data_IF_661548601219
#
_entry.id   IF_661548601219
#
_cell.length_a   1.000
_cell.length_b   1.000
_cell.length_c   1.000
_cell.angle_alpha   90.00
_cell.angle_beta   90.00
_cell.angle_gamma   90.00
#
_symmetry.space_group_name_H-M   'P 1'
#
loop_
_entity.id
_entity.type
_entity.pdbx_description
1 polymer ?
#
# COMPACT_ATOMS: atom_id res chain seq x y z
N UNK A 1 -14.87 -17.06 11.15
CA UNK A 1 -13.46 -16.93 11.55
C UNK A 1 -12.98 -16.16 12.51
N UNK A 2 -11.83 -16.53 12.48
CA UNK A 2 -11.28 -15.82 14.00
C UNK A 2 -10.62 -14.22 13.33
N UNK A 3 -11.05 -13.01 13.52
CA UNK A 3 -10.77 -11.79 12.84
C UNK A 3 -9.12 -11.59 13.39
N UNK A 4 -8.79 -11.76 14.94
CA UNK A 4 -7.49 -11.26 15.36
C UNK A 4 -6.24 -11.78 15.08
N UNK A 5 -6.70 -13.73 14.35
CA UNK A 5 -6.10 -14.47 13.50
C UNK A 5 -5.27 -14.39 12.12
N UNK A 6 -6.48 -13.40 11.20
CA UNK A 6 -6.82 -12.70 9.90
C UNK A 6 -5.86 -11.42 9.97
N UNK A 7 -6.23 -10.82 11.36
CA UNK A 7 -5.41 -9.21 11.17
C UNK A 7 -4.17 -9.49 11.28
N UNK A 8 -3.62 -10.31 11.83
CA UNK A 8 -1.99 -10.72 12.55
C UNK A 8 -1.30 -11.55 11.13
N UNK A 9 -2.46 -12.21 10.54
CA UNK A 9 -1.31 -12.99 9.20
C UNK A 9 -1.56 -11.84 7.84
N UNK A 10 -1.95 -11.27 7.81
CA UNK A 10 -2.69 -10.22 6.81
C UNK A 10 -1.88 -8.89 7.15
N UNK A 11 -0.53 -8.50 8.24
CA UNK A 11 -0.45 -7.50 8.96
C UNK A 11 1.21 -7.93 8.56
N UNK A 12 1.20 -9.08 8.57
CA UNK A 12 3.10 -9.59 8.61
C UNK A 12 3.33 -9.97 7.85
N UNK A 13 2.13 -10.64 6.25
CA UNK A 13 2.50 -10.47 5.13
C UNK A 13 2.39 -9.35 4.41
N UNK A 14 2.00 -8.64 4.61
CA UNK A 14 2.27 -6.81 4.04
C UNK A 14 3.21 -6.40 4.55
N UNK A 15 3.64 -6.69 5.98
CA UNK A 15 4.85 -6.20 6.07
C UNK A 15 5.98 -7.01 5.61
N UNK A 16 6.14 -7.91 5.64
CA UNK A 16 7.23 -9.16 4.25
C UNK A 16 7.41 -8.45 3.06
N UNK A 17 6.03 -7.68 2.47
CA UNK A 17 6.07 -7.65 1.23
C UNK A 17 6.80 -6.05 1.10
N UNK A 18 6.64 -5.16 2.09
CA UNK A 18 7.05 -3.69 2.10
C UNK A 18 8.03 -3.92 1.92
N UNK A 19 9.49 -5.08 2.88
CA UNK A 19 10.46 -5.50 3.32
C UNK A 19 11.06 -5.59 1.38
N UNK A 20 10.46 -6.90 1.17
CA UNK A 20 10.31 -6.81 -0.12
C UNK A 20 10.76 -5.84 -0.95
N UNK A 21 9.78 -5.02 -1.28
CA UNK A 21 9.73 -3.49 -1.55
C UNK A 21 10.95 -2.58 -2.07
N UNK A 22 11.25 -2.43 -0.24
CA UNK A 22 12.69 -2.04 -0.20
C UNK A 22 13.75 -2.27 -0.25
N UNK A 23 13.52 -3.67 -0.64
CA UNK A 23 15.05 -4.18 -0.74
C UNK A 23 15.37 -5.17 -2.52
N UNK A 24 14.08 -4.45 -3.35
CA UNK A 24 14.04 -5.45 -4.56
C UNK A 24 15.18 -5.04 -5.56
N UNK A 25 15.18 -3.65 -5.48
CA UNK A 25 17.08 -3.31 -6.35
C UNK A 25 18.04 -4.17 -6.67
N UNK A 26 18.20 -3.99 -5.11
CA UNK A 26 19.30 -5.12 -5.29
C UNK A 26 19.52 -6.27 -4.77
N UNK A 27 18.18 -7.28 -5.21
CA UNK A 27 18.16 -8.33 -5.23
C UNK A 27 17.87 -8.52 -7.09
N UNK A 28 18.39 -8.16 -7.77
CA UNK A 28 18.42 -8.65 -9.57
C UNK A 28 19.13 -9.87 -9.52
N UNK A 29 18.20 -11.18 -9.90
CA UNK A 29 17.52 -10.81 -10.82
C UNK A 29 15.82 -11.09 -10.52
N UNK A 30 15.53 -10.94 -9.41
CA UNK A 30 14.25 -11.27 -8.37
C UNK A 30 13.43 -9.87 -8.16
N UNK A 31 14.31 -8.84 -8.59
CA UNK A 31 13.16 -7.00 -8.41
C UNK A 31 12.01 -7.59 -9.01
N UNK A 32 11.93 -7.75 -10.51
CA UNK A 32 10.69 -7.90 -11.50
C UNK A 32 9.33 -8.91 -10.55
N UNK A 33 9.97 -10.19 -10.12
CA UNK A 33 8.77 -10.87 -9.10
C UNK A 33 8.72 -10.82 -7.94
N UNK A 34 9.69 -9.96 -7.15
CA UNK A 34 9.13 -9.52 -5.96
C UNK A 34 8.51 -8.08 -6.30
N UNK A 35 8.49 -7.38 -7.26
CA UNK A 35 7.38 -6.13 -6.80
C UNK A 35 5.96 -7.10 -8.37
N UNK A 36 6.26 -7.79 -8.74
CA UNK A 36 4.93 -8.48 -8.95
C UNK A 36 4.18 -9.41 -7.97
N UNK A 37 4.54 -9.64 -7.24
CA UNK A 37 3.97 -10.36 -5.35
C UNK A 37 3.56 -9.50 -4.87
N UNK A 38 4.42 -8.65 -4.54
CA UNK A 38 3.96 -7.34 -3.08
C UNK A 38 2.91 -6.32 -3.69
N UNK A 39 3.11 -5.85 -5.52
CA UNK A 39 1.98 -4.57 -5.85
C UNK A 39 0.70 -5.85 -6.21
N UNK A 40 0.76 -7.03 -6.65
CA UNK A 40 -0.55 -7.40 -7.22
C UNK A 40 -0.98 -8.66 -6.60
N UNK A 41 -0.12 -9.62 -6.25
CA UNK A 41 -0.91 -11.11 -5.60
C UNK A 41 -0.71 -10.91 -4.22
N UNK A 42 -0.35 -9.70 -3.34
CA UNK A 42 -0.83 -9.69 -2.16
C UNK A 42 -1.70 -8.95 -2.13
N UNK A 43 -1.50 -7.46 -2.47
CA UNK A 43 -3.09 -6.58 -2.68
C UNK A 43 -4.12 -7.66 -2.91
N UNK A 44 -4.15 -8.40 -4.04
CA UNK A 44 -5.87 -8.79 -4.86
C UNK A 44 -5.62 -10.14 -3.54
N UNK A 45 -5.07 -10.79 -2.92
CA UNK A 45 -5.38 -11.83 -1.73
C UNK A 45 -6.10 -10.98 -0.89
N UNK A 46 -5.15 -9.89 -0.16
CA UNK A 46 -6.11 -9.02 1.28
C UNK A 46 -7.12 -8.63 0.62
N UNK A 47 -7.70 -8.14 -0.54
CA UNK A 47 -8.48 -7.67 -1.36
C UNK A 47 -9.53 -9.05 -1.61
N UNK A 48 -9.69 -9.92 -1.83
CA UNK A 48 -10.54 -11.50 -1.74
C UNK A 48 -10.84 -11.39 -0.59
N UNK A 49 -9.96 -11.53 0.50
CA UNK A 49 -9.64 -11.98 2.26
C UNK A 49 -11.03 -10.20 2.66
N UNK A 50 -10.83 -9.70 2.41
CA UNK A 50 -11.51 -8.33 2.82
C UNK A 50 -12.88 -8.37 2.29
N UNK A 51 -13.40 -8.79 1.01
CA UNK A 51 -14.71 -8.73 0.37
C UNK A 51 -15.01 -10.25 1.05
N UNK A 52 -14.88 -11.19 1.66
CA UNK A 52 -15.14 -12.74 2.23
C UNK A 52 -15.51 -11.81 3.57
N UNK A 53 -14.71 -11.33 4.53
CA UNK A 53 -14.82 -10.48 5.56
C UNK A 53 -16.31 -9.67 5.99
N UNK A 54 -16.28 -8.93 4.51
CA UNK A 54 -17.27 -7.94 4.81
C UNK A 54 -18.62 -8.65 4.54
N UNK A 55 -18.28 -9.22 3.69
CA UNK A 55 -19.78 -10.52 2.58
C UNK A 55 -20.40 -11.44 4.00
N UNK A 56 -19.64 -12.24 4.82
CA UNK A 56 -19.52 -12.39 6.09
C UNK A 56 -20.26 -11.81 7.64
N UNK A 57 -20.24 -10.39 7.71
CA UNK A 57 -20.41 -9.41 8.19
C UNK A 57 -21.82 -8.23 8.30
N UNK A 58 -21.82 -8.34 6.52
CA UNK A 58 -22.83 -7.43 6.39
C UNK A 58 -22.81 -5.88 6.87
N UNK A 59 -23.11 -4.80 6.89
CA UNK A 59 -23.76 -3.65 7.63
C UNK A 59 -23.55 -3.51 8.84
N UNK A 60 -23.87 -4.86 9.55
CA UNK A 60 -24.06 -5.06 11.45
C UNK A 60 -24.71 -3.41 11.68
N UNK A 61 -25.57 -2.77 11.04
CA UNK A 61 -26.59 -1.89 11.45
C UNK A 61 -25.39 -0.40 11.59
N UNK A 62 -24.19 -0.65 10.54
CA UNK A 62 -23.71 0.73 10.35
C UNK A 62 -23.86 1.23 9.00
N UNK A 63 -23.06 1.83 8.37
CA UNK A 63 -23.06 2.26 7.14
C UNK A 63 -21.89 3.30 6.42
N UNK A 64 -22.11 3.79 5.56
CA UNK A 64 -21.13 5.60 5.08
C UNK A 64 -22.22 6.38 4.96
N UNK A 65 -23.58 6.68 5.70
CA UNK A 65 -23.95 7.91 5.24
C UNK A 65 -23.79 8.86 6.38
N UNK A 66 -23.08 8.57 7.56
CA UNK A 66 -22.82 9.41 8.63
C UNK A 66 -21.43 9.03 9.75
N UNK A 67 -20.92 9.56 10.05
CA UNK A 67 -19.73 9.39 11.16
C UNK A 67 -20.43 8.37 12.13
N UNK A 68 -21.40 8.44 12.65
CA UNK A 68 -22.06 7.66 13.69
C UNK A 68 -22.01 6.78 13.08
N UNK A 69 -22.37 6.25 11.75
CA UNK A 69 -22.76 4.76 11.06
C UNK A 69 -21.35 4.10 10.90
N UNK A 70 -20.36 4.74 10.40
CA UNK A 70 -19.06 4.09 10.24
C UNK A 70 -18.27 4.20 11.83
N UNK A 71 -18.63 4.46 12.71
CA UNK A 71 -18.39 3.96 14.10
C UNK A 71 -18.95 2.65 14.51
N UNK A 72 -20.22 2.84 14.08
CA UNK A 72 -21.11 1.35 14.39
C UNK A 72 -20.43 0.21 13.56
N UNK A 73 -20.34 0.41 12.03
CA UNK A 73 -19.66 -0.54 10.79
C UNK A 73 -17.97 -1.36 11.98
N UNK A 74 -17.20 0.14 12.26
CA UNK A 74 -16.34 0.03 12.83
C UNK A 74 -15.64 -0.71 14.23
N UNK A 75 -16.69 -1.03 14.66
CA UNK A 75 -17.17 -1.71 16.47
C UNK A 75 -16.98 -2.99 16.14
N UNK A 76 -17.41 -3.49 15.14
CA UNK A 76 -17.40 -5.21 14.43
C UNK A 76 -16.25 -5.34 14.70
N UNK A 77 -15.92 -6.30 15.12
CA UNK A 77 -14.17 -6.87 14.91
C UNK A 77 -14.33 -7.18 13.69
N UNK A 78 -14.56 -8.04 13.23
CA UNK A 78 -14.44 -8.55 11.51
C UNK A 78 -14.86 -7.46 10.50
N UNK A 79 -15.78 -6.16 10.34
CA UNK A 79 -15.75 -5.41 9.54
C UNK A 79 -14.58 -4.44 10.17
N UNK A 80 -14.17 -4.29 11.33
CA UNK A 80 -12.67 -3.58 11.50
C UNK A 80 -11.53 -3.82 10.61
N UNK A 81 -11.12 -5.26 10.97
CA UNK A 81 -10.22 -6.07 9.78
C UNK A 81 -10.00 -6.12 8.77
N UNK A 82 -12.05 -5.98 8.13
CA UNK A 82 -11.87 -5.76 6.70
C UNK A 82 -10.94 -4.30 6.71
N UNK A 83 -11.44 -3.55 7.31
CA UNK A 83 -11.42 -1.84 6.99
C UNK A 83 -9.47 -2.20 6.98
N UNK A 84 -8.99 -2.43 7.57
CA UNK A 84 -7.81 -3.23 7.87
C UNK A 84 -6.59 -3.34 6.86
N UNK A 85 -7.52 -4.46 6.23
CA UNK A 85 -7.04 -5.21 4.97
C UNK A 85 -7.47 -4.32 3.95
N UNK A 86 -8.35 -3.95 3.87
CA UNK A 86 -8.54 -2.26 2.74
C UNK A 86 -7.18 -1.72 2.58
N UNK A 87 -6.79 -1.51 3.73
CA UNK A 87 -5.48 -0.34 3.94
C UNK A 87 -4.26 -0.82 3.61
N UNK A 88 -4.08 -1.98 4.05
CA UNK A 88 -3.51 -2.64 3.76
C UNK A 88 -3.00 -2.55 2.01
N UNK A 89 -4.14 -3.41 1.53
CA UNK A 89 -3.81 -3.55 0.12
C UNK A 89 -3.56 -2.40 -0.62
N UNK A 90 -4.32 -1.17 -0.82
CA UNK A 90 -4.33 -0.18 -1.48
C UNK A 90 -2.66 0.59 -0.55
N UNK A 91 -2.41 0.59 0.16
CA UNK A 91 -1.35 1.24 0.42
C UNK A 91 0.14 0.41 -0.33
N UNK A 92 0.02 -0.92 -0.16
CA UNK A 92 1.32 -1.96 -0.60
C UNK A 92 0.72 -1.83 -1.89
N UNK A 93 -0.30 -1.74 -2.88
CA UNK A 93 -0.14 -1.71 -4.45
C UNK A 93 -0.13 0.19 -4.67
N UNK A 94 -0.08 0.86 -3.98
CA UNK A 94 0.63 2.57 -3.70
C UNK A 94 1.82 2.24 -3.82
N UNK A 95 2.43 1.84 -2.96
CA UNK A 95 3.74 1.51 -2.76
C UNK A 95 4.31 0.89 -3.79
N UNK A 96 4.31 -0.41 -4.16
CA UNK A 96 4.75 -0.83 -5.46
C UNK A 96 4.49 -0.13 -6.65
N UNK A 97 3.39 0.49 -6.71
CA UNK A 97 3.18 1.56 -7.81
C UNK A 97 4.42 2.83 -7.59
N UNK A 98 4.62 3.23 -6.90
CA UNK A 98 5.68 3.99 -6.98
C UNK A 98 7.21 3.69 -7.00
N UNK A 99 7.17 2.86 -6.36
CA UNK A 99 8.80 1.68 -6.90
C UNK A 99 8.80 1.77 -8.49
N UNK A 100 7.84 1.58 -9.14
CA UNK A 100 8.12 1.07 -10.47
C UNK A 100 8.21 2.53 -11.16
N UNK A 101 7.18 3.44 -10.58
CA UNK A 101 7.16 4.67 -11.56
C UNK A 101 8.43 5.42 -11.03
N UNK A 102 8.97 5.59 -9.48
CA UNK A 102 10.35 5.93 -9.37
C UNK A 102 11.49 5.71 -10.24
N UNK A 103 11.65 3.87 -10.78
CA UNK A 103 12.35 3.31 -11.72
C UNK A 103 12.56 4.11 -12.88
N UNK A 104 11.29 4.50 -13.48
CA UNK A 104 10.83 4.96 -14.73
C UNK A 104 11.77 6.28 -14.94
N UNK A 105 11.10 7.13 -13.92
CA UNK A 105 11.75 8.44 -13.77
C UNK A 105 13.59 8.27 -13.39
N UNK A 106 13.98 7.54 -13.27
CA UNK A 106 15.40 7.57 -12.91
C UNK A 106 15.72 8.37 -11.36
N UNK A 107 15.03 7.98 -10.51
CA UNK A 107 15.12 8.66 -9.60
C UNK A 107 15.94 7.74 -8.82
N UNK A 108 16.64 7.76 -7.51
CA UNK A 108 17.70 6.87 -6.95
C UNK A 108 17.15 6.35 -6.02
N UNK A 109 16.99 4.75 -5.37
CA UNK A 109 16.57 4.27 -4.55
C UNK A 109 16.67 4.78 -3.18
N UNK A 110 17.52 5.24 -2.93
CA UNK A 110 18.07 5.94 -1.78
C UNK A 110 16.81 6.63 -1.10
N UNK A 111 16.37 7.75 -2.29
CA UNK A 111 15.55 8.86 -2.30
C UNK A 111 13.98 8.38 -2.22
N UNK A 112 13.87 7.21 -2.76
CA UNK A 112 12.78 6.05 -2.64
C UNK A 112 12.40 5.38 -0.91
N UNK A 113 13.19 5.21 -0.69
CA UNK A 113 13.14 4.40 0.71
C UNK A 113 11.92 5.29 1.47
N UNK A 114 12.68 6.88 1.93
CA UNK A 114 11.80 7.19 3.05
C UNK A 114 10.08 7.63 2.24
N UNK A 115 10.10 7.83 1.15
CA UNK A 115 8.86 7.69 0.36
C UNK A 115 7.95 6.26 0.32
N UNK A 116 8.65 5.07 0.41
CA UNK A 116 7.77 3.79 1.03
C UNK A 116 7.85 3.70 2.33
N UNK A 117 8.62 4.26 2.97
CA UNK A 117 8.09 3.88 4.85
C UNK A 117 7.22 5.14 4.77
N UNK A 118 7.06 6.48 3.89
CA UNK A 118 6.07 7.75 4.72
C UNK A 118 4.59 6.97 3.93
N UNK A 119 4.56 6.12 2.62
CA UNK A 119 3.79 5.59 2.49
C UNK A 119 2.96 4.15 2.98
N UNK A 120 4.05 3.14 3.28
CA UNK A 120 4.16 2.42 5.08
C UNK A 120 3.18 2.79 6.03
N UNK A 121 3.57 4.18 6.59
CA UNK A 121 2.89 4.58 7.34
C UNK A 121 1.17 5.56 7.43
N UNK A 122 1.66 6.76 6.48
CA UNK A 122 0.46 7.36 5.78
C UNK A 122 0.15 7.60 4.60
N UNK A 123 0.01 6.04 4.20
CA UNK A 123 -0.29 6.54 2.42
C UNK A 123 -0.51 7.46 1.95
N UNK A 124 -1.58 8.34 1.98
CA UNK A 124 -2.01 9.55 0.99
C UNK A 124 -1.10 10.21 1.13
N UNK A 125 -0.23 10.76 2.29
CA UNK A 125 1.33 11.41 2.64
C UNK A 125 2.50 10.84 1.92
N UNK A 126 2.70 9.51 1.36
CA UNK A 126 3.59 8.93 1.28
C UNK A 126 2.95 9.33 -0.64
N UNK A 127 1.79 9.52 -1.14
CA UNK A 127 1.66 9.24 -2.27
C UNK A 127 2.27 10.83 -3.37
N UNK A 128 1.44 11.80 -1.88
CA UNK A 128 1.48 13.36 -2.55
C UNK A 128 2.98 13.60 -2.24
N UNK A 129 3.53 13.24 -1.55
CA UNK A 129 5.16 13.34 -1.29
C UNK A 129 6.13 12.84 -2.43
N UNK A 130 5.68 11.77 -3.06
CA UNK A 130 5.79 11.67 -4.37
C UNK A 130 5.85 11.56 -5.73
N UNK A 131 4.46 12.45 -5.62
CA UNK A 131 4.19 13.13 -6.70
C UNK A 131 4.68 15.23 -6.64
N UNK A 132 5.20 15.27 -5.30
CA UNK A 132 6.15 16.38 -5.52
C UNK A 132 7.25 16.31 -5.67
N UNK A 133 7.85 15.48 -5.53
CA UNK A 133 9.39 14.98 -5.69
C UNK A 133 9.49 14.69 -7.46
N UNK A 134 8.46 13.84 -8.06
CA UNK A 134 7.96 13.91 -9.58
C UNK A 134 8.87 15.31 -10.24
N UNK A 135 7.82 16.11 -9.40
CA UNK A 135 7.18 17.84 -10.02
C UNK A 135 9.20 18.16 -10.20
N UNK A 136 9.61 18.09 -8.51
CA UNK A 136 10.80 18.93 -8.95
C UNK A 136 12.11 18.13 -9.53
N UNK A 137 12.09 16.73 -9.65
CA UNK A 137 12.63 15.83 -10.44
C UNK A 137 12.72 16.07 -12.21
N UNK A 138 11.81 15.87 -12.07
CA UNK A 138 11.49 16.67 -13.68
C UNK A 138 12.15 18.30 -14.44
N UNK A 139 11.80 19.17 -13.30
CA UNK A 139 12.03 20.41 -13.58
C UNK A 139 13.85 20.41 -13.92
N UNK A 140 14.49 19.34 -12.45
CA UNK A 140 15.78 19.49 -12.83
C UNK A 140 16.63 18.94 -14.17
N UNK A 141 15.84 18.24 -14.36
CA UNK A 141 16.22 16.94 -15.91
C UNK A 141 15.91 17.86 -16.96
N UNK A 142 15.40 18.62 -17.20
CA UNK A 142 14.71 19.86 -18.10
C UNK A 142 16.40 21.01 -18.42
N UNK A 143 16.33 21.48 -17.15
CA UNK A 143 17.81 22.37 -16.65
C UNK A 143 18.95 21.81 -17.28
N UNK A 144 19.31 20.72 -17.16
CA UNK A 144 20.58 20.01 -17.16
C UNK A 144 20.74 19.63 -18.73
N UNK A 145 19.50 19.31 -19.91
CA UNK A 145 19.49 19.18 -20.92
C UNK A 145 19.48 20.40 -21.64
N UNK A 146 19.46 21.51 -20.98
CA UNK A 146 19.38 22.83 -21.82
C UNK A 146 20.80 23.78 -21.56
N UNK A 147 21.83 23.31 -20.73
CA UNK A 147 22.97 23.51 -20.12
C UNK A 147 23.83 22.63 -20.73
#
# INVERSE_FOLDING_TARGET
>A
MNPELIFKLASSLALVSWLGLAVSPYCAPWSPRVRLVAGYVVPLLLAVVYVVLFAANGMAGGGFGSIDAVQRLMAVPGLLTAGWLHYLAFDLFVGAWIAERAGVMGVPHLLLLPLLALTFMFGPAGLLAFYVLGLLWSRRKTQRLQA
#
